data_IF_932828135539
#
_entry.id   IF_932828135539
#
_cell.length_a   1.000
_cell.length_b   1.000
_cell.length_c   1.000
_cell.angle_alpha   90.00
_cell.angle_beta   90.00
_cell.angle_gamma   90.00
#
_symmetry.space_group_name_H-M   'P 1'
#
loop_
_entity.id
_entity.type
_entity.pdbx_description
1 polymer ?
#
# COMPACT_ATOMS: atom_id res chain seq x y z
N UNK A 1 23.24 -4.26 40.83
CA UNK A 1 23.45 -4.71 39.45
C UNK A 1 23.88 -3.51 38.31
N UNK A 2 24.87 -3.44 37.59
CA UNK A 2 25.00 -2.14 36.90
C UNK A 2 24.45 -2.15 35.69
N UNK A 3 23.66 -1.14 34.97
CA UNK A 3 22.64 -0.95 33.78
C UNK A 3 23.85 -1.15 32.62
N UNK A 4 23.74 -2.03 31.49
CA UNK A 4 24.47 -1.84 30.23
C UNK A 4 23.07 -1.41 29.17
N UNK A 5 22.54 -0.95 29.67
CA UNK A 5 21.26 -0.56 28.49
C UNK A 5 21.48 0.18 27.06
N UNK A 6 22.27 1.33 27.92
CA UNK A 6 23.00 2.33 27.40
C UNK A 6 24.29 2.27 27.05
N UNK A 7 24.58 0.80 26.90
CA UNK A 7 25.73 0.36 25.88
C UNK A 7 25.36 -0.15 24.70
N UNK A 8 24.04 -0.54 24.71
CA UNK A 8 23.63 -0.97 23.47
C UNK A 8 23.25 -0.58 22.31
N UNK A 9 23.55 -0.72 21.05
CA UNK A 9 22.91 -0.11 19.92
C UNK A 9 21.64 -0.77 19.76
N UNK A 10 21.07 -0.71 20.14
CA UNK A 10 19.38 -1.47 20.18
C UNK A 10 18.64 -0.59 18.45
N UNK A 11 17.97 -1.26 18.03
CA UNK A 11 17.05 -0.76 16.53
C UNK A 11 16.06 -0.05 17.52
N UNK A 12 15.88 0.96 16.94
CA UNK A 12 14.38 2.09 17.31
C UNK A 12 14.10 2.39 15.96
N UNK A 13 12.57 2.47 16.15
CA UNK A 13 11.87 2.75 15.13
C UNK A 13 10.44 2.82 16.00
N UNK A 14 9.66 4.08 14.75
CA UNK A 14 8.31 4.26 15.18
C UNK A 14 7.58 3.50 14.27
N UNK A 15 8.27 2.52 13.56
CA UNK A 15 7.35 1.35 12.85
C UNK A 15 6.08 0.68 13.88
N UNK A 16 5.28 0.84 14.06
CA UNK A 16 4.75 0.00 14.56
C UNK A 16 4.69 -1.48 14.60
N UNK A 17 5.04 -2.64 15.31
CA UNK A 17 4.56 -3.93 15.21
C UNK A 17 3.20 -4.28 14.84
N UNK A 18 1.84 -4.27 15.16
CA UNK A 18 1.13 -4.12 15.26
C UNK A 18 0.82 -3.47 13.60
N UNK A 19 -0.41 -4.16 12.54
CA UNK A 19 -0.57 -3.41 11.17
C UNK A 19 -1.49 -2.26 11.18
N UNK A 20 -3.04 -2.72 12.30
CA UNK A 20 -3.92 -1.62 12.61
C UNK A 20 -4.19 -1.28 11.07
N UNK A 21 -4.49 -2.24 9.88
CA UNK A 21 -4.72 -2.55 8.64
C UNK A 21 -6.42 -1.74 8.27
N UNK A 22 -7.16 -1.97 8.93
CA UNK A 22 -8.59 -1.32 8.70
C UNK A 22 -8.33 0.07 8.90
N UNK A 23 -7.66 0.70 9.90
CA UNK A 23 -7.87 1.80 9.90
C UNK A 23 -6.75 2.91 8.95
N UNK A 24 -5.51 2.39 8.58
CA UNK A 24 -4.45 2.73 8.34
C UNK A 24 -5.01 2.78 6.34
N UNK A 25 -5.59 1.73 6.10
CA UNK A 25 -5.66 1.31 4.50
C UNK A 25 -6.48 2.48 3.67
N UNK A 26 -7.78 2.41 4.37
CA UNK A 26 -8.56 3.82 3.63
C UNK A 26 -7.41 5.06 3.67
N UNK A 27 -6.60 5.27 4.87
CA UNK A 27 -6.13 6.45 4.76
C UNK A 27 -4.84 6.31 3.62
N UNK A 28 -4.38 5.22 2.85
CA UNK A 28 -3.33 5.00 1.82
C UNK A 28 -4.13 5.00 0.62
N UNK A 29 -5.08 4.88 0.61
CA UNK A 29 -6.30 4.67 -0.47
C UNK A 29 -6.38 6.20 -0.91
N UNK A 30 -7.20 7.05 -0.41
CA UNK A 30 -7.19 8.36 0.14
C UNK A 30 -5.77 9.31 -0.91
N UNK A 31 -4.85 8.95 0.12
CA UNK A 31 -3.12 9.48 0.08
C UNK A 31 -3.07 9.22 -1.84
N UNK A 32 -3.25 7.84 -1.89
CA UNK A 32 -2.97 7.50 -3.64
C UNK A 32 -3.92 8.42 -4.70
N UNK A 33 -4.88 8.40 -4.15
CA UNK A 33 -5.63 9.00 -5.50
C UNK A 33 -5.92 10.78 -5.23
N UNK A 34 -5.54 11.61 -4.33
CA UNK A 34 -4.89 12.76 -3.77
C UNK A 34 -3.51 13.01 -4.88
N UNK A 35 -2.60 12.15 -4.99
CA UNK A 35 -1.39 12.27 -5.32
C UNK A 35 -1.41 11.99 -6.99
N UNK A 36 -3.02 11.61 -7.54
CA UNK A 36 -2.73 10.96 -8.63
C UNK A 36 -1.51 9.95 -9.12
N UNK A 37 -1.97 8.86 -8.34
CA UNK A 37 -0.66 7.94 -8.19
C UNK A 37 -0.45 7.40 -9.94
N UNK A 38 -1.57 6.72 -10.31
CA UNK A 38 -1.72 5.52 -11.13
C UNK A 38 -1.50 6.73 -12.30
N UNK A 39 -1.49 7.55 -12.57
CA UNK A 39 -1.20 8.53 -13.43
C UNK A 39 0.01 9.15 -13.59
N UNK A 40 0.84 9.36 -12.47
CA UNK A 40 2.65 9.13 -12.36
C UNK A 40 3.40 8.13 -12.64
N UNK A 41 2.52 6.80 -12.71
CA UNK A 41 3.00 5.48 -12.89
C UNK A 41 2.81 5.99 -14.34
N UNK A 42 1.55 5.74 -14.71
CA UNK A 42 1.60 5.99 -16.31
C UNK A 42 2.77 6.74 -17.41
N UNK A 43 3.14 7.96 -16.73
CA UNK A 43 4.04 9.41 -16.85
C UNK A 43 5.52 8.26 -16.98
N UNK A 44 5.65 7.85 -15.66
CA UNK A 44 7.01 7.33 -15.46
C UNK A 44 7.49 5.98 -16.48
N UNK A 45 6.34 5.32 -16.77
CA UNK A 45 6.44 3.88 -17.79
C UNK A 45 6.28 4.15 -19.41
N UNK A 46 6.21 6.06 -19.57
CA UNK A 46 6.34 6.29 -20.89
C UNK A 46 7.63 5.81 -22.19
N UNK A 47 6.70 5.36 -23.31
CA UNK A 47 7.91 4.47 -24.18
C UNK A 47 8.19 2.93 -24.13
N UNK A 48 8.05 2.55 -22.78
CA UNK A 48 8.20 0.97 -22.30
C UNK A 48 7.49 0.21 -23.46
N UNK A 49 7.81 -0.91 -23.38
CA UNK A 49 6.94 -2.12 -24.26
C UNK A 49 5.88 -2.38 -23.28
N UNK A 50 4.17 -2.67 -24.10
CA UNK A 50 3.05 -2.20 -23.19
C UNK A 50 3.07 -4.03 -22.61
N UNK A 51 2.86 -3.74 -21.97
CA UNK A 51 1.77 -5.08 -21.29
C UNK A 51 -0.05 -4.99 -20.93
N UNK A 52 -0.54 -6.03 -22.00
CA UNK A 52 -2.05 -5.33 -21.31
C UNK A 52 -2.74 -6.39 -20.78
N UNK A 53 -3.02 -6.38 -19.33
CA UNK A 53 -3.81 -7.40 -18.69
C UNK A 53 -5.35 -7.18 -19.00
N UNK A 54 -6.16 -7.60 -19.64
CA UNK A 54 -7.90 -7.08 -19.66
C UNK A 54 -8.51 -8.05 -18.60
N UNK A 55 -9.19 -7.21 -17.86
CA UNK A 55 -9.82 -7.57 -16.50
C UNK A 55 -11.90 -7.68 -16.95
N UNK A 56 -12.14 -9.06 -17.00
CA UNK A 56 -13.07 -9.19 -17.01
C UNK A 56 -14.49 -8.14 -16.66
N UNK A 57 -15.24 -7.82 -17.50
CA UNK A 57 -16.24 -7.13 -16.71
C UNK A 57 -17.23 -7.74 -15.61
N UNK A 58 -17.38 -7.29 -14.50
CA UNK A 58 -18.29 -7.80 -13.81
C UNK A 58 -19.40 -7.67 -13.38
N UNK A 59 -20.25 -8.36 -13.41
CA UNK A 59 -22.17 -7.63 -13.30
C UNK A 59 -22.17 -6.96 -12.35
N UNK A 60 -22.63 -6.04 -12.70
CA UNK A 60 -23.50 -4.88 -11.89
C UNK A 60 -24.05 -5.07 -10.79
N UNK A 61 -24.79 -6.22 -10.39
CA UNK A 61 -26.17 -6.77 -10.28
C UNK A 61 -25.97 -7.34 -8.44
N UNK A 62 -24.66 -6.87 -7.79
CA UNK A 62 -24.75 -7.09 -6.48
C UNK A 62 -23.39 -6.62 -5.34
N UNK A 63 -23.31 -7.32 -4.40
CA UNK A 63 -22.20 -7.29 -3.94
C UNK A 63 -20.86 -8.02 -4.28
N UNK A 64 -20.13 -7.82 -4.03
CA UNK A 64 -18.75 -8.39 -4.31
C UNK A 64 -18.93 -9.25 -3.50
N UNK A 65 -18.38 -10.50 -4.16
CA UNK A 65 -17.76 -12.00 -2.81
C UNK A 65 -16.53 -12.09 -3.29
N UNK A 66 -15.77 -12.93 -2.38
CA UNK A 66 -14.31 -12.95 -2.53
C UNK A 66 -13.80 -13.82 -3.82
N UNK A 67 -14.24 -14.09 -4.60
CA UNK A 67 -14.13 -14.47 -5.81
C UNK A 67 -13.85 -13.55 -7.16
N UNK A 68 -14.54 -12.47 -6.55
CA UNK A 68 -14.31 -10.92 -7.61
C UNK A 68 -12.70 -10.41 -6.71
#
# INVERSE_FOLDING_TARGET
MPDYKHTLNLPDSPFPMRGDLAKREPGWVKSWQEKQRYEAIRKAAAGRPKFILHDGPPYANGDIHIGH
#
